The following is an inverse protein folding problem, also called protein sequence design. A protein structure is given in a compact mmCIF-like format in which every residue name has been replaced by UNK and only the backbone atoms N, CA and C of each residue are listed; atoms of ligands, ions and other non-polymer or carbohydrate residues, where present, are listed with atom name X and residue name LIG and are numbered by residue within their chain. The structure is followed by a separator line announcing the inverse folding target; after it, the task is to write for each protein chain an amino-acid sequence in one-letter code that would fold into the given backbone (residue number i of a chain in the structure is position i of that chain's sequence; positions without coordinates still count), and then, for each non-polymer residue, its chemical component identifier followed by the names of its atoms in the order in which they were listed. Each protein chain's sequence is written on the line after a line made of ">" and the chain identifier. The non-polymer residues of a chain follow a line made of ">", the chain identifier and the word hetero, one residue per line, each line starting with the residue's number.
data_IF_077501872525
#
_entry.id   IF_077501872525
#
_cell.length_a   1.000
_cell.length_b   1.000
_cell.length_c   1.000
_cell.angle_alpha   90.00
_cell.angle_beta   90.00
_cell.angle_gamma   90.00
#
_symmetry.space_group_name_H-M   'P 1'
#
loop_
_entity.id
_entity.type
_entity.pdbx_description
1 polymer ?
#
# COMPACT_ATOMS: atom_id res chain seq x y z
N UNK A 1 8.48 18.48 -24.53
CA UNK A 1 8.13 19.08 -23.37
C UNK A 1 7.21 18.42 -23.71
N UNK A 2 6.72 16.99 -22.68
CA UNK A 2 5.37 16.38 -22.45
C UNK A 2 4.36 17.71 -22.02
N UNK A 3 2.73 17.79 -22.23
CA UNK A 3 1.97 18.76 -22.34
C UNK A 3 1.73 18.80 -21.02
N UNK A 4 1.78 17.73 -19.76
CA UNK A 4 1.83 17.54 -18.82
C UNK A 4 2.86 18.42 -18.00
N UNK A 5 3.67 18.96 -18.10
CA UNK A 5 5.43 19.46 -17.60
C UNK A 5 4.72 21.12 -17.12
N UNK A 6 4.97 21.11 -15.86
CA UNK A 6 4.35 22.38 -14.72
C UNK A 6 3.03 22.18 -14.53
N UNK A 7 2.19 20.83 -14.26
CA UNK A 7 0.57 21.20 -13.77
C UNK A 7 0.55 20.46 -12.42
N UNK A 8 0.33 20.99 -11.10
CA UNK A 8 0.12 20.42 -10.12
C UNK A 8 -0.85 19.37 -9.72
N UNK A 9 -1.80 19.91 -10.81
CA UNK A 9 -3.37 18.79 -10.79
C UNK A 9 -3.89 18.05 -12.28
N UNK A 10 -3.65 17.11 -11.85
CA UNK A 10 -4.30 16.18 -12.90
C UNK A 10 -5.75 15.86 -12.71
N UNK A 11 -6.65 15.93 -14.08
CA UNK A 11 -7.69 15.49 -13.76
C UNK A 11 -7.81 14.27 -14.43
N UNK A 12 -7.96 13.03 -14.37
CA UNK A 12 -8.81 11.44 -14.57
C UNK A 12 -9.61 11.46 -14.63
N UNK A 13 -10.30 11.40 -15.64
CA UNK A 13 -12.45 11.04 -16.79
C UNK A 13 -12.46 9.53 -16.56
N UNK A 14 -13.47 9.11 -16.52
CA UNK A 14 -13.84 8.05 -16.60
C UNK A 14 -13.93 7.68 -17.54
N UNK A 15 -12.67 6.41 -17.99
CA UNK A 15 -13.02 5.34 -19.18
C UNK A 15 -14.20 4.24 -19.11
N UNK A 16 -14.87 4.32 -20.43
CA UNK A 16 -15.65 3.67 -20.73
C UNK A 16 -15.85 2.06 -20.10
N UNK A 17 -16.39 1.91 -19.34
CA UNK A 17 -16.62 0.27 -18.63
C UNK A 17 -16.52 -1.14 -19.87
N UNK A 18 -15.64 -1.64 -19.44
CA UNK A 18 -15.62 -2.52 -20.33
C UNK A 18 -14.24 -3.32 -20.77
N UNK A 19 -14.01 -3.65 -22.08
CA UNK A 19 -12.28 -3.79 -22.63
C UNK A 19 -11.35 -3.01 -22.16
N UNK A 20 -11.54 -1.62 -22.66
CA UNK A 20 -11.03 -0.49 -22.24
C UNK A 20 -10.72 -0.02 -20.85
N UNK A 21 -10.77 -0.25 -20.14
CA UNK A 21 -11.52 0.16 -18.30
C UNK A 21 -9.99 -0.22 -17.96
N UNK A 22 -9.06 -1.06 -18.17
CA UNK A 22 -7.89 -1.08 -18.11
C UNK A 22 -6.38 -0.88 -19.23
N UNK A 23 -6.93 -0.03 -20.35
CA UNK A 23 -6.38 -0.15 -21.48
C UNK A 23 -5.36 1.23 -20.83
N UNK A 24 -3.81 1.23 -21.29
CA UNK A 24 -3.03 2.29 -21.02
C UNK A 24 -2.75 3.72 -22.15
N UNK A 25 -3.45 3.50 -23.26
CA UNK A 25 -3.40 4.68 -23.88
C UNK A 25 -5.28 5.20 -24.05
N UNK A 26 -6.24 4.51 -23.71
CA UNK A 26 -7.45 5.50 -23.37
C UNK A 26 -7.15 5.80 -21.59
N UNK A 27 -6.50 5.70 -20.68
CA UNK A 27 -5.98 6.18 -20.04
C UNK A 27 -5.48 7.60 -19.91
N UNK A 28 -4.44 6.88 -21.03
CA UNK A 28 -3.30 8.69 -21.09
C UNK A 28 -4.10 9.47 -21.36
N UNK A 29 -5.04 9.27 -22.17
CA UNK A 29 -6.26 9.90 -23.14
C UNK A 29 -7.25 10.59 -22.54
N UNK A 30 -7.63 9.92 -21.05
CA UNK A 30 -8.67 10.38 -20.03
C UNK A 30 -7.85 10.93 -19.05
N UNK A 31 -6.74 11.23 -19.02
CA UNK A 31 -5.63 11.99 -17.59
C UNK A 31 -5.76 13.34 -18.82
N UNK A 32 -6.42 14.86 -18.44
CA UNK A 32 -6.20 16.13 -18.87
C UNK A 32 -5.40 16.94 -17.51
N UNK A 33 -4.84 18.21 -17.61
CA UNK A 33 -3.86 18.96 -16.70
C UNK A 33 -5.35 20.02 -16.52
N UNK A 34 -5.69 19.75 -15.04
CA UNK A 34 -6.27 20.64 -14.23
C UNK A 34 -5.66 21.96 -13.56
N UNK A 35 -6.23 22.66 -13.10
CA UNK A 35 -5.91 24.09 -12.41
C UNK A 35 -6.61 23.97 -11.07
N UNK A 36 -6.05 24.19 -9.82
CA UNK A 36 -6.93 24.46 -8.42
C UNK A 36 -5.87 25.70 -8.40
N UNK A 37 -6.79 26.66 -7.45
CA UNK A 37 -6.03 27.96 -6.43
C UNK A 37 -4.85 27.42 -5.60
N UNK A 38 -4.03 27.99 -5.79
CA UNK A 38 -2.64 27.87 -5.40
C UNK A 38 -2.65 28.13 -3.86
N UNK A 39 -1.83 27.50 -2.70
CA UNK A 39 -1.64 27.49 -1.63
C UNK A 39 -2.00 26.70 -0.62
N UNK A 40 -2.01 25.36 -1.02
CA UNK A 40 -2.01 23.83 -0.42
C UNK A 40 -3.40 24.09 0.58
N UNK A 41 -4.49 24.69 0.36
CA UNK A 41 -5.24 24.94 1.15
C UNK A 41 -7.08 24.12 0.42
N UNK A 42 -6.92 23.46 1.36
CA UNK A 42 -7.94 22.21 0.66
C UNK A 42 -9.56 22.95 1.01
N UNK A 43 -9.80 24.01 1.71
CA UNK A 43 -10.98 24.95 1.90
C UNK A 43 -11.21 25.46 0.26
N UNK A 44 -10.11 26.31 0.21
CA UNK A 44 -10.12 27.01 -1.35
C UNK A 44 -10.09 25.91 -2.18
N UNK A 45 -9.57 24.48 -2.34
CA UNK A 45 -9.31 23.84 -3.66
C UNK A 45 -11.21 23.48 -3.68
N UNK A 46 -11.73 22.77 -2.47
CA UNK A 46 -13.16 22.46 -2.32
C UNK A 46 -13.54 23.21 -3.04
N UNK A 47 -13.26 24.45 -2.84
CA UNK A 47 -14.74 25.58 -2.86
C UNK A 47 -14.92 25.79 -4.51
N UNK A 48 -13.61 25.85 -5.38
CA UNK A 48 -13.35 25.72 -6.57
C UNK A 48 -14.02 24.82 -6.97
N UNK A 49 -13.80 23.60 -6.59
CA UNK A 49 -14.17 21.85 -7.10
C UNK A 49 -15.84 22.75 -7.03
N UNK A 50 -16.54 22.97 -6.23
CA UNK A 50 -17.86 23.55 -5.90
C UNK A 50 -18.43 24.82 -6.77
N UNK A 51 -17.64 25.49 -7.30
CA UNK A 51 -17.96 26.58 -8.63
C UNK A 51 -18.01 25.63 -9.79
N UNK A 52 -17.43 24.50 -10.37
CA UNK A 52 -17.04 23.99 -11.00
C UNK A 52 -18.64 22.17 -11.17
N UNK A 53 -19.56 22.98 -10.11
CA UNK A 53 -20.42 22.06 -9.94
C UNK A 53 -20.58 20.71 -9.25
N UNK A 54 -19.61 20.79 -8.80
CA UNK A 54 -19.30 19.53 -7.49
C UNK A 54 -20.09 20.06 -6.42
N UNK A 55 -21.24 18.53 -6.00
CA UNK A 55 -22.36 19.08 -5.11
C UNK A 55 -21.57 18.45 -3.12
N UNK A 56 -20.22 17.52 -3.37
CA UNK A 56 -19.42 17.63 -2.10
C UNK A 56 -18.79 17.10 -2.57
N UNK A 57 -17.44 18.22 -2.87
CA UNK A 57 -16.02 17.35 -2.82
C UNK A 57 -15.09 16.54 -1.90
N UNK A 58 -15.09 15.70 -1.90
CA UNK A 58 -14.45 15.18 -0.84
C UNK A 58 -12.88 14.83 -1.17
N UNK A 59 -12.23 14.64 -0.58
CA UNK A 59 -10.91 13.98 -0.35
C UNK A 59 -10.64 12.51 0.01
N UNK A 60 -9.61 11.99 -0.34
CA UNK A 60 -9.19 10.70 -0.22
C UNK A 60 -7.38 10.82 -0.37
N UNK A 61 -6.72 9.94 0.55
CA UNK A 61 -5.38 9.44 0.86
C UNK A 61 -5.53 8.06 -0.25
N UNK A 62 -3.90 8.52 -1.78
CA UNK A 62 -3.65 7.04 -2.11
C UNK A 62 -2.09 6.97 -1.99
N UNK A 63 -2.08 5.81 -2.82
CA UNK A 63 -0.34 5.50 -3.14
C UNK A 63 -0.16 6.19 -4.69
N UNK A 64 1.05 6.14 -5.56
CA UNK A 64 1.43 5.78 -6.15
C UNK A 64 2.17 4.36 -6.09
N UNK A 65 2.35 3.40 -7.69
CA UNK A 65 3.06 2.43 -7.75
C UNK A 65 4.06 2.26 -6.29
N UNK A 66 5.08 3.21 -6.91
CA UNK A 66 6.67 2.87 -5.97
C UNK A 66 6.54 3.78 -4.65
N UNK A 67 5.42 4.57 -4.20
CA UNK A 67 5.69 5.60 -3.19
C UNK A 67 6.00 4.81 -1.34
N UNK A 68 6.72 5.25 -1.00
CA UNK A 68 7.11 4.55 0.57
C UNK A 68 5.93 4.77 1.60
N UNK A 69 4.81 6.32 1.32
CA UNK A 69 4.36 6.91 2.20
C UNK A 69 3.17 7.47 1.22
N UNK A 70 1.69 7.99 1.72
CA UNK A 70 0.62 8.63 0.99
C UNK A 70 0.93 9.67 0.62
N UNK A 71 1.32 9.36 -0.56
CA UNK A 71 1.73 10.95 -1.86
C UNK A 71 0.16 11.04 -2.62
N UNK A 72 -0.18 10.67 -2.80
CA UNK A 72 -1.14 11.01 -3.19
C UNK A 72 -2.53 11.35 -2.50
N UNK A 73 -3.24 13.01 -3.19
CA UNK A 73 -4.26 13.58 -2.64
C UNK A 73 -5.29 13.33 -3.89
N UNK A 74 -6.45 12.60 -4.09
CA UNK A 74 -7.55 12.58 -4.45
C UNK A 74 -8.78 13.22 -4.62
N UNK A 75 -9.25 14.24 -5.03
CA UNK A 75 -10.83 14.79 -4.67
C UNK A 75 -11.44 14.26 -5.90
N UNK A 76 -13.05 13.65 -5.53
CA UNK A 76 -14.04 13.54 -6.30
C UNK A 76 -15.54 13.72 -5.61
N UNK A 77 -16.52 13.88 -6.50
CA UNK A 77 -17.93 14.58 -5.94
C UNK A 77 -18.59 13.39 -5.49
N UNK A 78 -18.44 13.51 -4.31
CA UNK A 78 -19.18 11.86 -3.27
C UNK A 78 -20.76 11.91 -3.06
N UNK A 79 -21.03 13.16 -3.85
CA UNK A 79 -22.80 13.23 -4.52
C UNK A 79 -22.94 13.15 -5.50
N UNK A 80 -22.13 12.87 -6.65
CA UNK A 80 -22.36 12.48 -7.94
C UNK A 80 -22.96 10.53 -7.91
N UNK A 81 -24.11 11.13 -8.62
CA UNK A 81 -24.91 9.45 -8.11
C UNK A 81 -25.07 9.07 -10.22
N UNK A 82 -25.02 10.23 -10.68
CA UNK A 82 -25.22 10.03 -12.29
C UNK A 82 -24.54 9.73 -13.35
N UNK A 83 -23.40 10.35 -12.99
CA UNK A 83 -21.90 9.94 -13.85
C UNK A 83 -21.66 8.61 -13.91
N UNK A 84 -20.68 8.40 -15.23
CA UNK A 84 -20.36 7.02 -15.10
C UNK A 84 -19.34 7.09 -13.87
N UNK A 85 -19.33 5.45 -13.11
CA UNK A 85 -18.45 4.94 -12.38
C UNK A 85 -16.78 5.25 -13.01
N UNK A 86 -16.05 6.19 -12.08
CA UNK A 86 -14.59 5.49 -12.64
C UNK A 86 -13.53 3.97 -12.07
N UNK A 87 -13.74 3.20 -13.14
CA UNK A 87 -13.79 1.98 -12.55
C UNK A 87 -12.05 1.69 -12.05
N UNK A 88 -11.35 2.60 -12.73
CA UNK A 88 -9.47 2.41 -12.71
C UNK A 88 -9.63 3.54 -11.06
N UNK A 89 -9.82 4.55 -11.00
CA UNK A 89 -9.59 4.96 -9.97
C UNK A 89 -10.27 4.42 -8.54
N UNK A 90 -11.73 3.76 -8.68
CA UNK A 90 -12.44 3.77 -7.63
C UNK A 90 -11.73 2.12 -7.29
N UNK A 91 -10.97 1.65 -8.43
CA UNK A 91 -10.19 0.70 -7.06
C UNK A 91 -8.96 0.78 -7.01
N UNK A 92 -8.17 1.81 -7.64
CA UNK A 92 -6.84 2.10 -7.52
C UNK A 92 -6.49 3.59 -6.06
N UNK A 93 -7.72 3.43 -5.93
CA UNK A 93 -7.99 4.75 -4.89
C UNK A 93 -8.61 4.30 -3.62
N UNK A 94 -8.80 3.29 -3.27
CA UNK A 94 -9.46 2.42 -2.38
C UNK A 94 -8.76 1.75 -1.02
N UNK A 95 -7.46 3.24 -0.56
CA UNK A 95 -7.02 2.77 0.10
C UNK A 95 -7.54 2.91 1.56
N UNK A 96 -8.23 3.91 1.78
CA UNK A 96 -8.59 4.52 3.04
C UNK A 96 -10.39 5.16 2.74
N UNK A 97 -10.87 5.79 3.81
CA UNK A 97 -12.53 5.93 3.94
C UNK A 97 -12.21 7.37 3.60
N UNK A 98 -13.38 8.25 3.80
CA UNK A 98 -13.51 9.81 3.24
C UNK A 98 -12.58 10.33 4.13
N UNK A 99 -11.76 11.09 3.99
CA UNK A 99 -10.71 12.68 4.73
C UNK A 99 -9.96 11.33 5.00
N UNK A 100 -9.43 10.85 4.04
CA UNK A 100 -8.26 9.94 4.87
C UNK A 100 -8.59 8.84 6.35
N UNK A 101 -9.98 8.77 6.55
CA UNK A 101 -10.14 7.72 7.60
C UNK A 101 -9.45 6.44 7.40
N UNK A 102 -9.14 5.71 9.19
CA UNK A 102 -8.03 4.66 8.46
C UNK A 102 -8.87 3.45 9.08
N UNK A 103 -9.02 1.96 8.28
CA UNK A 103 -9.15 1.28 8.95
C UNK A 103 -10.94 0.96 8.31
N UNK A 104 -11.67 2.12 7.63
CA UNK A 104 -12.89 2.10 7.45
C UNK A 104 -13.03 2.59 5.81
N UNK A 105 -13.62 1.74 5.03
CA UNK A 105 -13.91 2.50 3.80
C UNK A 105 -15.65 2.49 3.40
N UNK A 106 -16.02 4.07 3.38
CA UNK A 106 -16.77 4.38 4.08
C UNK A 106 -17.47 5.20 2.85
N UNK A 107 -17.35 4.40 1.28
CA UNK A 107 -17.73 5.40 -0.25
C UNK A 107 -17.31 3.83 -0.84
N UNK A 108 -18.82 3.78 -2.08
CA UNK A 108 -19.17 2.72 -2.66
C UNK A 108 -17.68 3.05 -3.45
N UNK A 109 -17.93 3.81 -4.78
CA UNK A 109 -17.20 4.12 -5.91
C UNK A 109 -16.95 5.42 -6.45
N UNK A 110 -16.01 6.02 -6.88
CA UNK A 110 -15.51 7.00 -7.69
C UNK A 110 -16.58 7.26 -8.63
N UNK A 111 -17.35 8.38 -9.04
CA UNK A 111 -18.35 8.66 -9.78
C UNK A 111 -18.22 10.00 -10.65
N UNK A 112 -18.03 10.00 -11.58
CA UNK A 112 -17.50 11.28 -12.85
C UNK A 112 -15.67 11.60 -12.68
N UNK A 113 -15.38 12.69 -13.23
CA UNK A 113 -13.75 12.76 -13.04
C UNK A 113 -13.58 13.01 -11.44
N UNK A 114 -12.27 12.87 -11.35
CA UNK A 114 -11.69 12.66 -9.97
C UNK A 114 -9.52 13.62 -10.04
N UNK A 115 -9.81 14.95 -9.29
CA UNK A 115 -8.58 15.38 -9.57
C UNK A 115 -7.60 15.02 -8.33
N UNK A 116 -6.01 14.58 -9.23
CA UNK A 116 -5.46 14.46 -8.51
C UNK A 116 -4.14 15.04 -8.04
N UNK A 117 -3.65 15.16 -7.03
CA UNK A 117 -2.39 15.90 -6.98
C UNK A 117 -1.80 14.92 -6.15
N UNK A 118 -0.02 15.60 -6.14
CA UNK A 118 1.20 14.84 -5.47
C UNK A 118 1.07 15.51 -4.29
N UNK A 119 0.79 14.68 -2.73
CA UNK A 119 1.06 14.80 -1.16
C UNK A 119 2.31 15.40 -0.81
N UNK A 120 2.60 15.95 -0.37
CA UNK A 120 3.94 16.42 0.43
C UNK A 120 4.37 15.18 1.52
N UNK A 121 5.70 14.66 1.38
CA UNK A 121 6.01 13.66 2.80
C UNK A 121 5.65 14.23 4.00
N UNK A 122 5.15 13.52 4.73
CA UNK A 122 4.95 13.57 6.24
C UNK A 122 5.55 14.02 6.82
N UNK A 123 5.46 15.13 8.40
CA UNK A 123 6.05 15.46 8.75
C UNK A 123 5.73 15.01 9.96
N UNK A 124 6.74 14.82 10.84
CA UNK A 124 6.07 14.02 12.12
C UNK A 124 7.37 14.87 13.34
N UNK A 125 6.33 14.61 14.43
CA UNK A 125 7.25 15.13 15.92
C UNK A 125 8.30 14.31 15.92
N UNK A 126 9.73 14.40 15.64
CA UNK A 126 10.93 14.13 17.02
C UNK A 126 10.60 13.44 17.99
N UNK A 127 10.82 12.55 18.65
CA UNK A 127 10.48 11.97 20.21
C UNK A 127 11.32 12.40 20.85
N UNK A 128 12.96 12.72 19.64
CA UNK A 128 14.25 13.24 20.73
C UNK A 128 14.38 14.85 20.82
N UNK A 129 14.33 15.27 19.37
CA UNK A 129 14.54 16.89 19.80
C UNK A 129 12.99 17.81 19.80
N UNK A 130 11.83 16.91 19.72
CA UNK A 130 10.61 17.83 19.88
C UNK A 130 10.12 18.39 18.72
N UNK A 131 11.12 18.39 17.93
CA UNK A 131 10.75 19.36 16.67
C UNK A 131 9.71 18.43 16.01
N UNK A 132 8.90 19.40 15.05
CA UNK A 132 8.24 19.10 14.16
C UNK A 132 9.70 18.76 12.63
N UNK A 133 9.58 17.52 12.28
CA UNK A 133 10.68 16.67 11.16
C UNK A 133 10.38 16.60 9.86
N UNK A 134 11.00 16.90 8.90
CA UNK A 134 10.21 16.29 7.71
C UNK A 134 11.15 14.87 7.50
N UNK A 135 10.23 14.13 6.94
CA UNK A 135 11.01 12.79 6.83
C UNK A 135 11.49 12.72 5.40
N UNK A 136 12.83 12.10 5.54
CA UNK A 136 14.02 11.93 4.54
C UNK A 136 13.11 11.10 3.39
N UNK A 137 12.38 11.56 2.78
CA UNK A 137 11.41 10.76 1.58
C UNK A 137 11.91 11.28 -0.03
N UNK A 138 12.86 10.95 -0.81
CA UNK A 138 12.58 11.26 -2.04
C UNK A 138 11.29 12.20 -2.84
N UNK A 139 11.10 13.46 -2.89
CA UNK A 139 9.79 14.10 -3.14
C UNK A 139 9.95 14.47 -4.86
N UNK A 140 8.79 14.23 -5.49
CA UNK A 140 8.44 15.08 -7.14
C UNK A 140 7.38 15.33 -6.44
N UNK A 141 7.31 16.73 -6.67
CA UNK A 141 6.56 17.65 -6.20
C UNK A 141 5.11 17.57 -7.48
N UNK A 142 5.81 16.67 -8.54
CA UNK A 142 4.27 16.93 -9.74
C UNK A 142 4.22 15.09 -10.30
N UNK A 143 3.05 14.72 -10.30
CA UNK A 143 2.63 13.73 -10.56
C UNK A 143 2.79 13.78 -12.22
N UNK A 144 3.46 12.49 -12.92
CA UNK A 144 3.19 13.07 -14.65
C UNK A 144 2.08 11.68 -15.10
N UNK A 145 1.63 12.56 -16.42
CA UNK A 145 0.47 11.22 -16.77
C UNK A 145 0.54 9.98 -16.66
N UNK A 146 1.99 9.32 -17.13
CA UNK A 146 2.73 8.22 -17.36
C UNK A 146 2.75 7.28 -15.85
N UNK A 147 3.43 8.35 -14.86
CA UNK A 147 2.83 7.56 -13.47
C UNK A 147 1.97 7.31 -12.85
N UNK A 148 0.93 7.91 -13.15
CA UNK A 148 -0.93 7.76 -13.06
C UNK A 148 -0.94 6.69 -14.13
N UNK A 149 -0.94 6.94 -14.92
CA UNK A 149 -1.19 5.31 -15.50
C UNK A 149 -0.50 3.91 -14.77
N UNK A 150 0.55 3.90 -14.76
CA UNK A 150 1.67 2.85 -13.71
C UNK A 150 0.57 3.01 -12.80
N UNK A 151 0.33 3.69 -11.91
CA UNK A 151 -0.06 3.51 -10.62
C UNK A 151 -2.29 2.87 -11.23
N UNK A 152 -2.60 3.68 -11.69
CA UNK A 152 -3.97 2.67 -12.42
C UNK A 152 -3.49 0.78 -12.36
N UNK A 153 -2.61 0.44 -13.47
CA UNK A 153 -2.36 -0.68 -14.05
C UNK A 153 -1.99 -1.55 -12.49
N UNK A 154 -0.76 -0.74 -11.87
CA UNK A 154 -0.56 -1.70 -10.26
C UNK A 154 -1.44 -2.01 -10.04
N UNK A 155 -3.07 -1.43 -9.64
CA UNK A 155 -3.82 -1.81 -8.52
C UNK A 155 -5.27 -2.10 -9.77
N UNK A 156 -4.84 -2.89 -11.12
CA UNK A 156 -5.29 -3.14 -11.49
C UNK A 156 -5.72 -5.41 -10.94
N UNK A 157 -4.80 -5.37 -10.29
CA UNK A 157 -4.87 -6.60 -9.76
C UNK A 157 -4.54 -7.09 -8.46
N UNK A 158 -4.45 -5.70 -7.62
CA UNK A 158 -3.64 -5.37 -6.58
C UNK A 158 -5.14 -4.91 -5.59
N UNK A 159 -5.42 -5.37 -4.62
CA UNK A 159 -6.01 -4.61 -3.34
C UNK A 159 -5.59 -3.44 -2.80
N UNK A 160 -5.66 -2.02 -3.09
CA UNK A 160 -5.60 -0.69 -3.16
C UNK A 160 -5.44 -0.83 -1.33
N UNK A 161 -6.55 -1.01 -0.56
CA UNK A 161 -6.15 -1.49 1.30
C UNK A 161 -5.38 -1.84 1.62
N UNK A 162 -5.15 -3.05 1.46
CA UNK A 162 -3.85 -4.01 1.64
C UNK A 162 -2.95 -3.38 1.11
N UNK A 163 -2.70 -3.45 0.65
CA UNK A 163 -1.09 -1.87 -0.26
C UNK A 163 -0.92 -0.81 1.23
N UNK A 164 -1.81 0.01 1.35
CA UNK A 164 -2.09 0.73 1.74
C UNK A 164 -1.69 0.17 3.20
N UNK A 165 -1.82 -0.58 3.88
CA UNK A 165 -2.08 -0.96 5.44
C UNK A 165 -0.33 -1.73 5.21
N UNK A 166 0.19 -2.58 4.10
CA UNK A 166 1.48 -2.60 4.05
C UNK A 166 2.27 -1.24 4.17
N UNK A 167 2.09 -1.07 3.62
CA UNK A 167 2.79 0.13 3.57
C UNK A 167 2.90 0.97 4.51
N UNK A 168 1.64 1.40 5.36
CA UNK A 168 1.81 2.28 6.24
C UNK A 168 2.70 1.60 7.35
N UNK A 169 2.50 0.35 7.90
CA UNK A 169 3.03 -0.45 8.88
C UNK A 169 4.63 -0.52 8.70
N UNK A 170 4.91 -0.32 6.96
CA UNK A 170 6.60 -0.70 6.94
C UNK A 170 7.19 0.71 7.31
N UNK A 171 6.38 1.72 6.91
CA UNK A 171 6.65 3.25 7.11
C UNK A 171 6.38 3.23 8.90
N UNK A 172 5.62 2.76 9.59
CA UNK A 172 5.84 2.82 10.85
C UNK A 172 7.04 2.34 11.12
N UNK A 173 7.27 0.89 11.27
CA UNK A 173 8.34 0.01 11.33
C UNK A 173 10.00 0.96 10.97
N UNK A 174 9.82 1.73 9.97
CA UNK A 174 11.36 2.35 9.64
C UNK A 174 11.33 3.95 10.92
N UNK A 175 10.34 4.14 11.41
CA UNK A 175 10.39 5.69 12.13
C UNK A 175 10.32 4.90 13.62
N UNK A 176 9.72 3.70 13.82
CA UNK A 176 9.60 3.52 15.29
C UNK A 176 11.18 3.40 16.10
N UNK A 177 12.27 2.79 15.53
CA UNK A 177 13.79 2.78 16.42
C UNK A 177 14.20 4.29 16.14
N UNK A 178 13.89 5.17 15.01
CA UNK A 178 14.13 6.42 15.37
C UNK A 178 13.51 7.03 16.43
N UNK A 179 12.61 7.00 16.54
CA UNK A 179 11.84 7.87 17.56
C UNK A 179 11.45 7.45 18.82
N UNK A 180 11.64 5.72 19.27
CA UNK A 180 11.42 5.27 20.29
C UNK A 180 12.20 4.15 21.00
N UNK A 181 13.72 4.82 20.78
CA UNK A 181 14.66 3.70 21.03
C UNK A 181 14.63 1.89 21.75
N UNK A 182 13.91 2.42 22.97
CA UNK A 182 13.16 1.46 23.76
C UNK A 182 12.55 -0.19 22.87
N UNK A 183 12.05 0.43 22.08
CA UNK A 183 11.12 -0.84 21.36
C UNK A 183 12.31 -1.53 20.47
N UNK A 184 13.38 -0.85 19.86
CA UNK A 184 14.22 -1.57 19.04
C UNK A 184 14.71 -2.44 19.75
N UNK A 185 15.16 -2.57 21.52
CA UNK A 185 16.09 -3.70 21.87
C UNK A 185 14.95 -5.10 22.39
N UNK A 186 13.46 -4.72 22.01
CA UNK A 186 12.79 -6.02 21.96
C UNK A 186 13.05 -6.57 21.23
N UNK A 187 13.62 -6.32 19.69
CA UNK A 187 12.71 -7.12 18.72
C UNK A 187 11.46 -7.50 18.21
N UNK A 188 10.37 -6.38 18.63
CA UNK A 188 9.29 -6.53 17.74
C UNK A 188 8.97 -6.07 16.68
N UNK A 189 8.05 -6.59 16.16
CA UNK A 189 7.67 -6.25 14.57
C UNK A 189 6.20 -6.07 14.34
N UNK A 190 5.93 -4.83 14.51
CA UNK A 190 4.68 -4.29 14.38
C UNK A 190 3.76 -4.09 13.25
N UNK A 191 2.62 -5.02 12.64
CA UNK A 191 1.93 -5.03 11.35
C UNK A 191 0.32 -4.95 11.56
N UNK A 192 -0.32 -5.25 10.28
CA UNK A 192 -1.76 -4.68 10.44
C UNK A 192 -2.15 -6.20 10.88
N UNK A 193 -1.72 -7.42 10.72
CA UNK A 193 -1.57 -8.36 11.51
C UNK A 193 -0.95 -8.92 12.86
N UNK A 194 -0.76 -7.63 13.17
CA UNK A 194 -0.11 -7.78 15.25
C UNK A 194 1.05 -7.70 15.22
N UNK A 195 1.08 -7.95 16.45
CA UNK A 195 3.10 -7.82 16.77
C UNK A 195 3.25 -9.55 17.10
N UNK A 196 4.70 -9.33 16.21
CA UNK A 196 5.44 -10.19 16.26
C UNK A 196 6.27 -10.15 16.77
N UNK A 197 7.42 -11.47 16.75
CA UNK A 197 8.90 -11.09 17.18
C UNK A 197 9.76 -11.10 15.61
N UNK A 198 10.14 -9.84 15.37
CA UNK A 198 11.10 -9.69 14.65
C UNK A 198 11.91 -10.86 13.73
N UNK A 199 12.33 -11.51 14.40
CA UNK A 199 13.21 -12.92 14.02
C UNK A 199 11.87 -13.91 13.08
N UNK A 200 10.48 -13.67 13.29
CA UNK A 200 9.53 -14.62 12.51
C UNK A 200 9.56 -13.64 11.53
N UNK A 201 9.49 -12.17 11.38
CA UNK A 201 8.87 -11.64 9.95
C UNK A 201 9.99 -11.08 9.26
N UNK A 202 11.05 -11.21 9.79
CA UNK A 202 12.83 -11.02 8.72
C UNK A 202 12.62 -11.87 7.77
N UNK A 203 11.79 -12.94 7.87
CA UNK A 203 11.95 -14.21 6.48
C UNK A 203 11.46 -13.82 5.20
N UNK A 204 10.89 -13.08 4.82
CA UNK A 204 9.57 -13.08 4.24
C UNK A 204 9.45 -10.99 3.77
N UNK A 205 9.11 -9.91 4.20
CA UNK A 205 9.07 -9.13 4.81
C UNK A 205 10.65 -8.39 4.63
N UNK A 206 11.63 -8.46 4.68
CA UNK A 206 12.88 -7.96 5.05
C UNK A 206 13.44 -8.60 3.39
N UNK A 207 12.71 -9.16 2.91
CA UNK A 207 13.63 -9.70 1.45
C UNK A 207 13.24 -8.26 0.55
N UNK A 208 13.95 -8.42 -0.72
CA UNK A 208 14.13 -7.31 -1.43
C UNK A 208 14.01 -8.14 -3.16
N UNK A 209 13.42 -7.31 -4.11
CA UNK A 209 13.02 -7.64 -5.18
C UNK A 209 15.06 -7.93 -5.79
N UNK A 210 15.35 -9.08 -6.20
CA UNK A 210 16.94 -8.93 -6.78
C UNK A 210 17.14 -8.24 -7.69
N UNK A 211 16.48 -8.12 -8.74
CA UNK A 211 16.55 -7.33 -9.88
C UNK A 211 16.33 -6.11 -9.81
N UNK A 212 15.79 -4.92 -8.44
CA UNK A 212 14.90 -3.49 -8.92
C UNK A 212 15.13 -3.06 -7.42
N UNK A 213 15.62 -4.24 -6.33
CA UNK A 213 15.99 -3.65 -5.09
C UNK A 213 14.57 -3.37 -4.00
N UNK A 214 13.64 -3.00 -4.87
CA UNK A 214 12.57 -2.76 -3.78
C UNK A 214 11.74 -3.66 -2.68
N UNK A 215 11.54 -2.96 -1.63
CA UNK A 215 11.54 -4.44 -0.52
C UNK A 215 10.19 -4.75 -0.90
N UNK A 216 9.89 -5.72 0.02
CA UNK A 216 8.74 -6.81 -0.08
C UNK A 216 7.16 -5.59 -0.17
N UNK A 217 7.69 -4.69 0.93
CA UNK A 217 6.74 -3.59 1.73
C UNK A 217 6.14 -2.79 0.38
N UNK A 218 7.53 -2.56 -0.19
CA UNK A 218 6.66 -1.14 -1.79
C UNK A 218 5.97 -2.89 -2.41
N UNK A 219 6.74 -3.33 -3.17
CA UNK A 219 6.04 -4.64 -3.97
C UNK A 219 4.83 -4.81 -3.82
N UNK A 220 4.13 -5.50 -2.83
CA UNK A 220 3.43 -6.01 -2.27
C UNK A 220 2.82 -7.27 -2.10
N UNK A 221 4.18 -8.04 -2.88
CA UNK A 221 4.41 -9.37 -2.93
C UNK A 221 4.96 -9.41 -4.05
N UNK A 222 6.52 -9.75 -3.08
CA UNK A 222 7.29 -10.74 -3.91
C UNK A 222 7.31 -12.25 -4.17
N UNK A 223 7.36 -12.44 -5.63
CA UNK A 223 7.16 -13.73 -6.10
C UNK A 223 8.94 -14.64 -5.86
N UNK A 224 8.72 -15.69 -5.42
CA UNK A 224 10.05 -16.28 -5.35
C UNK A 224 10.14 -16.77 -6.79
N UNK A 225 11.50 -17.43 -7.24
CA UNK A 225 11.97 -17.84 -8.20
C UNK A 225 11.65 -19.26 -8.57
N UNK A 226 10.63 -19.55 -9.43
CA UNK A 226 10.18 -20.37 -9.81
C UNK A 226 11.08 -21.71 -9.78
N UNK A 227 12.23 -21.64 -10.31
CA UNK A 227 13.51 -22.58 -10.64
C UNK A 227 13.85 -22.97 -9.28
N UNK A 228 14.39 -21.59 -8.72
CA UNK A 228 15.24 -21.76 -7.32
C UNK A 228 14.63 -21.90 -6.09
N UNK A 229 13.49 -20.89 -6.01
CA UNK A 229 12.72 -20.58 -4.86
C UNK A 229 13.16 -19.71 -3.57
N UNK A 230 14.55 -19.76 -4.11
CA UNK A 230 15.49 -18.85 -2.86
C UNK A 230 15.75 -17.03 -3.49
N UNK A 231 15.33 -16.78 -4.40
CA UNK A 231 15.76 -15.43 -4.84
C UNK A 231 14.10 -14.78 -5.23
N UNK A 232 13.40 -13.56 -4.68
CA UNK A 232 12.46 -12.90 -4.67
C UNK A 232 12.61 -11.65 -5.60
N UNK A 233 11.42 -11.97 -6.52
CA UNK A 233 11.20 -10.75 -7.10
C UNK A 233 9.50 -10.21 -7.76
N UNK A 234 9.74 -8.72 -7.81
CA UNK A 234 8.32 -7.75 -8.12
C UNK A 234 7.40 -8.79 -9.23
N UNK A 235 7.88 -9.50 -10.22
CA UNK A 235 7.10 -9.73 -11.15
C UNK A 235 8.12 -10.88 -12.29
N UNK A 236 7.22 -11.22 -13.34
CA UNK A 236 8.36 -11.94 -14.05
C UNK A 236 9.27 -11.04 -14.95
N UNK A 237 9.59 -9.80 -15.30
CA UNK A 237 9.93 -9.12 -15.41
C UNK A 237 11.14 -8.81 -15.10
N UNK A 238 11.32 -8.23 -13.93
CA UNK A 238 12.10 -8.01 -12.91
C UNK A 238 13.09 -9.50 -12.88
N UNK A 239 12.40 -11.08 -12.93
CA UNK A 239 12.77 -12.14 -12.69
C UNK A 239 14.23 -12.20 -14.23
N UNK A 240 13.39 -11.95 -15.45
CA UNK A 240 14.00 -11.99 -16.59
C UNK A 240 15.18 -11.50 -16.48
N UNK A 241 14.78 -9.71 -16.26
CA UNK A 241 16.58 -8.92 -15.98
C UNK A 241 17.31 -9.76 -15.49
N UNK A 242 17.38 -9.95 -13.95
CA UNK A 242 17.97 -10.80 -13.38
C UNK A 242 18.55 -11.91 -14.12
N UNK A 243 17.92 -13.03 -14.54
CA UNK A 243 18.25 -14.28 -15.27
C UNK A 243 18.84 -14.35 -16.26
N UNK A 244 19.01 -12.64 -17.44
CA UNK A 244 19.75 -12.72 -18.34
C UNK A 244 21.52 -12.24 -17.36
N UNK A 245 21.53 -11.84 -16.46
CA UNK A 245 22.90 -11.39 -15.94
C UNK A 245 23.43 -11.62 -14.80
N UNK A 246 22.13 -13.45 -14.65
CA UNK A 246 22.88 -14.26 -13.69
C UNK A 246 23.65 -15.55 -14.95
N UNK A 247 22.85 -15.64 -15.60
CA UNK A 247 23.90 -16.99 -16.71
C UNK A 247 24.80 -16.63 -17.02
N UNK A 248 25.74 -15.49 -17.24
CA UNK A 248 27.23 -15.31 -16.94
C UNK A 248 28.16 -15.47 -16.12
N UNK A 249 27.19 -15.58 -14.39
CA UNK A 249 28.20 -16.05 -13.41
C UNK A 249 28.52 -17.69 -13.65
N UNK A 250 29.25 -17.72 -13.04
CA UNK A 250 30.27 -19.39 -12.46
C UNK A 250 29.25 -19.83 -12.29
N UNK A 251 28.64 -20.92 -12.58
CA UNK A 251 27.81 -21.96 -12.72
C UNK A 251 27.02 -22.03 -10.94
N UNK A 252 25.93 -22.11 -10.78
CA UNK A 252 25.72 -22.32 -9.29
C UNK A 252 26.11 -23.69 -8.91
N UNK A 253 26.70 -23.97 -7.89
CA UNK A 253 27.06 -25.40 -7.56
C UNK A 253 25.41 -26.21 -7.40
N UNK A 254 25.26 -27.12 -9.01
CA UNK A 254 24.42 -28.19 -8.89
C UNK A 254 24.07 -28.66 -7.81
N UNK A 255 23.00 -28.95 -7.49
CA UNK A 255 22.43 -29.64 -5.90
C UNK A 255 22.45 -31.01 -6.81
N UNK A 256 23.62 -31.39 -6.82
CA UNK A 256 24.12 -33.22 -6.78
C UNK A 256 24.94 -33.07 -6.37
N UNK A 257 25.41 -33.73 -5.06
CA UNK A 257 26.42 -35.12 -4.46
C UNK A 257 26.14 -33.86 -3.32
N UNK A 258 25.53 -34.60 -2.60
CA UNK A 258 25.30 -34.58 -0.61
C UNK A 258 25.74 -36.40 -1.11
N UNK A 259 26.87 -36.65 -1.56
CA UNK A 259 28.00 -37.89 -1.41
C UNK A 259 27.39 -38.66 -0.20
N UNK A 260 27.03 -39.89 -0.27
CA UNK A 260 26.81 -40.77 0.82
C UNK A 260 27.93 -41.14 1.62
N UNK A 261 28.42 -39.95 2.58
CA UNK A 261 29.02 -40.66 3.28
C UNK A 261 28.70 -41.21 4.57
N UNK A 262 29.20 -42.15 4.72
CA UNK A 262 29.00 -43.40 5.37
C UNK A 262 29.75 -43.51 7.19
N UNK A 263 28.98 -43.11 8.21
CA UNK A 263 29.35 -42.76 9.24
C UNK A 263 28.78 -43.05 10.39
N UNK A 264 29.49 -44.44 10.57
CA UNK A 264 29.08 -45.69 12.36
C UNK A 264 28.38 -44.45 13.38
N UNK A 265 27.09 -45.32 13.19
CA UNK A 265 27.10 -45.92 14.95
C UNK A 265 27.00 -44.97 16.50
N UNK A 266 25.11 -44.47 16.58
CA UNK A 266 24.65 -43.84 17.24
C UNK A 266 24.01 -44.60 18.00
N UNK A 267 23.41 -45.25 18.88
CA UNK A 267 22.18 -45.69 19.25
C UNK A 267 20.91 -44.54 19.85
N UNK A 268 19.26 -45.05 18.78
CA UNK A 268 18.78 -43.78 19.40
C UNK A 268 17.66 -44.11 20.61
N UNK A 269 17.45 -43.66 21.73
CA UNK A 269 16.90 -43.99 23.03
C UNK A 269 15.46 -44.55 22.16
N UNK A 270 14.33 -45.29 22.47
CA UNK A 270 13.30 -45.72 22.21
C UNK A 270 12.35 -44.79 21.84
N UNK A 271 11.54 -44.29 21.08
CA UNK A 271 9.83 -43.29 21.11
C UNK A 271 9.04 -44.11 22.44
N UNK A 272 8.92 -43.00 23.11
CA UNK A 272 7.00 -43.15 24.40
C UNK A 272 6.15 -43.43 23.43
N UNK A 273 5.33 -44.25 23.87
CA UNK A 273 3.99 -44.34 22.86
C UNK A 273 2.93 -43.46 23.18
N UNK A 274 2.85 -43.00 21.71
CA UNK A 274 2.01 -41.86 21.74
C UNK A 274 0.86 -42.99 22.05
N UNK A 275 -0.20 -42.39 22.88
CA UNK A 275 -2.02 -42.39 23.07
C UNK A 275 -2.22 -41.76 21.93
N UNK A 276 -3.45 -43.17 21.23
CA UNK A 276 -4.58 -42.21 19.92
C UNK A 276 -5.54 -41.77 20.49
N UNK A 277 -6.03 -40.36 19.93
CA UNK A 277 -7.09 -39.70 20.50
C UNK A 277 -7.72 -39.86 19.34
N UNK A 278 -9.02 -40.72 19.62
CA UNK A 278 -9.50 -41.05 19.09
C UNK A 278 -10.46 -39.57 17.48
N UNK A 279 -10.85 -39.91 16.46
CA UNK A 279 -11.51 -39.13 15.73
C UNK A 279 -12.71 -39.15 15.95
N UNK A 280 -13.59 -37.93 16.52
CA UNK A 280 -14.67 -37.34 16.35
C UNK A 280 -15.08 -36.94 15.47
N UNK A 281 -15.77 -37.41 14.48
CA UNK A 281 -16.64 -36.96 13.47
C UNK A 281 -18.01 -36.10 14.66
N UNK A 282 -18.21 -34.92 14.19
CA UNK A 282 -19.69 -34.37 14.22
C UNK A 282 -20.18 -33.00 12.67
N UNK A 283 -21.34 -33.77 13.01
CA UNK A 283 -21.88 -33.32 11.64
C UNK A 283 -23.30 -32.53 11.92
N UNK A 284 -23.82 -31.32 11.92
CA UNK A 284 -24.96 -30.62 11.65
C UNK A 284 -24.92 -29.21 11.81
N UNK A 285 -25.40 -28.18 11.26
CA UNK A 285 -26.48 -27.70 11.11
C UNK A 285 -26.31 -26.70 11.91
N UNK A 286 -26.59 -25.12 11.14
CA UNK A 286 -27.89 -24.49 11.46
C UNK A 286 -27.66 -23.67 12.58
N UNK A 287 -26.70 -22.39 12.77
CA UNK A 287 -27.47 -20.95 13.85
C UNK A 287 -26.67 -20.00 13.52
N UNK A 288 -27.53 -19.27 13.00
CA UNK A 288 -27.57 -17.45 13.20
C UNK A 288 -27.37 -16.73 14.29
N UNK A 289 -26.53 -16.22 14.54
CA UNK A 289 -25.90 -15.15 15.77
C UNK A 289 -26.28 -13.98 15.02
N UNK A 290 -27.76 -13.37 16.24
CA UNK A 290 -27.78 -11.81 15.61
C UNK A 290 -26.93 -11.73 16.69
N UNK A 291 -26.27 -10.35 16.56
CA UNK A 291 -25.63 -9.38 18.03
C UNK A 291 -26.67 -8.18 17.91
N UNK A 292 -26.84 -8.28 18.96
CA UNK A 292 -27.47 -6.79 19.60
C UNK A 292 -26.88 -6.15 20.12
N UNK A 293 -26.38 -4.84 20.27
CA UNK A 293 -25.57 -3.37 20.45
C UNK A 293 -25.68 -3.54 22.04
N UNK A 294 -24.66 -2.80 22.25
CA UNK A 294 -24.47 -1.92 23.90
C UNK A 294 -23.21 -1.41 24.10
N UNK A 295 -23.53 -0.35 24.70
CA UNK A 295 -22.67 1.21 24.04
C UNK A 295 -21.44 1.70 24.79
N UNK A 296 -20.67 2.60 24.09
CA UNK A 296 -19.80 3.75 23.94
C UNK A 296 -18.90 3.98 25.46
N UNK A 297 -17.81 4.49 25.45
CA UNK A 297 -16.89 5.00 26.28
C UNK A 297 -15.42 4.49 26.16
N UNK A 298 -14.49 5.63 25.70
CA UNK A 298 -13.99 6.90 25.85
C UNK A 298 -12.81 7.09 25.46
N UNK A 299 -12.34 8.53 25.45
CA UNK A 299 -10.84 9.02 24.59
C UNK A 299 -10.32 8.53 23.39
N UNK A 300 -10.44 9.45 22.82
CA UNK A 300 -8.89 11.05 22.99
C UNK A 300 -9.27 11.58 21.87
N UNK A 301 -9.35 12.98 22.30
CA UNK A 301 -9.88 14.10 21.39
C UNK A 301 -8.28 14.93 21.15
N UNK A 302 -7.76 15.03 20.54
CA UNK A 302 -6.38 15.99 20.41
C UNK A 302 -6.83 16.96 20.07
N UNK A 303 -6.72 18.75 20.69
CA UNK A 303 -7.53 19.69 20.60
C UNK A 303 -6.24 20.04 19.12
N UNK A 304 -7.08 20.82 18.23
CA UNK A 304 -7.08 21.65 17.41
C UNK A 304 -7.10 23.25 17.99
N UNK A 305 -6.60 23.66 18.14
CA UNK A 305 -6.53 25.18 18.67
C UNK A 305 -6.39 26.28 16.73
N UNK A 306 -7.59 27.06 17.54
CA UNK A 306 -7.81 28.55 16.58
C UNK A 306 -6.76 29.37 16.93
N UNK A 307 -6.27 29.93 15.88
CA UNK A 307 -5.61 31.42 16.20
C UNK A 307 -6.49 32.15 14.76
N UNK A 308 -7.54 32.94 15.30
CA UNK A 308 -7.86 34.20 14.51
C UNK A 308 -7.47 34.96 15.24
N UNK A 309 -6.78 36.28 14.73
CA UNK A 309 -5.98 37.36 15.06
C UNK A 309 -6.28 38.03 14.24
N UNK A 310 -7.09 39.50 14.26
CA UNK A 310 -7.18 40.84 13.44
C UNK A 310 -6.30 40.69 12.26
#
# INVERSE_FOLDING_TARGET
>A
MSPFEGYRYLELRPVKEGEDSWDADAHLTAIVPTTLPPGDNEAREKAELRRRGWRDPRGLFGYTKDAAYKDLYVYFDAKDHTSPVNVAASKAFRCYGLDGRQGVIDWEAIRGPCVILRGEPPKMTSAITGRLEQMDFPYKPLISAQELVDTLLFFKDRDAHKVALKRDAARAMADFPRNHPMFQEQGLYVSPAGIRAGTKVAGHDAQACAACGKPNSIACSLKACSRCKSVWYCDRDCQKQDCGTRRTAPAWPSRRTLGAGGGRGGARPAPAPVRRVHSYHDSRQGGGCRFSTLPRGGFCRLVQGIAAGR
#
